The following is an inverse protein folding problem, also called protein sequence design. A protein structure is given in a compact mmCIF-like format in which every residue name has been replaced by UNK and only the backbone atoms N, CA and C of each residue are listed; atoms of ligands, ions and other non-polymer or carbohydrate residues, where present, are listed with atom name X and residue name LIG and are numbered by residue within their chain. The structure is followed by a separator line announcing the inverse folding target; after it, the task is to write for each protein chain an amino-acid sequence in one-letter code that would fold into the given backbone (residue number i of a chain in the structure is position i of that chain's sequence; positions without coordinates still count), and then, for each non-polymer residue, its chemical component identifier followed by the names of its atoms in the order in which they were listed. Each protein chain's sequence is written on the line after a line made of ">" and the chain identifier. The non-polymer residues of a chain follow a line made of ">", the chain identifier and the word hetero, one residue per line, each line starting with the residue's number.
data_IF_138608230906
#
_entry.id   IF_138608230906
#
_cell.length_a   1.000
_cell.length_b   1.000
_cell.length_c   1.000
_cell.angle_alpha   90.00
_cell.angle_beta   90.00
_cell.angle_gamma   90.00
#
_symmetry.space_group_name_H-M   'P 1'
#
loop_
_entity.id
_entity.type
_entity.pdbx_description
1 polymer ?
#
# COMPACT_ATOMS: atom_id res chain seq x y z
N UNK A 1 67.76 -23.10 -6.64
CA UNK A 1 66.93 -22.43 -6.56
C UNK A 1 65.54 -22.69 -7.03
N UNK A 2 64.58 -23.39 -6.00
CA UNK A 2 62.68 -23.20 -7.21
C UNK A 2 62.42 -22.09 -6.07
N UNK A 3 61.89 -21.13 -6.99
CA UNK A 3 60.73 -19.93 -6.81
C UNK A 3 59.38 -20.19 -6.79
N UNK A 4 58.71 -19.90 -5.82
CA UNK A 4 57.24 -20.83 -5.58
C UNK A 4 56.48 -19.14 -5.88
N UNK A 5 55.58 -19.07 -6.95
CA UNK A 5 55.16 -18.33 -7.74
C UNK A 5 53.39 -18.36 -6.79
N UNK A 6 53.00 -17.39 -5.79
CA UNK A 6 51.74 -17.58 -5.62
C UNK A 6 50.84 -16.47 -5.74
N UNK A 7 50.05 -17.22 -6.98
CA UNK A 7 49.33 -16.37 -8.05
C UNK A 7 47.49 -16.07 -6.26
N UNK A 8 47.91 -14.74 -5.85
CA UNK A 8 46.50 -14.45 -5.12
C UNK A 8 45.22 -13.81 -5.74
N UNK A 9 44.72 -14.69 -6.03
CA UNK A 9 43.71 -13.98 -6.96
C UNK A 9 42.43 -13.41 -6.39
N UNK A 10 42.28 -11.77 -5.90
CA UNK A 10 41.39 -10.81 -5.37
C UNK A 10 40.54 -10.50 -6.56
N UNK A 11 39.37 -12.08 -6.43
CA UNK A 11 37.58 -11.00 -6.30
C UNK A 11 36.87 -9.92 -5.83
N UNK A 12 37.36 -8.85 -6.49
CA UNK A 12 36.60 -7.83 -5.97
C UNK A 12 35.18 -7.66 -6.32
N UNK A 13 34.57 -8.22 -5.21
CA UNK A 13 33.12 -8.23 -5.48
C UNK A 13 32.38 -6.97 -5.46
N UNK A 14 32.53 -5.81 -6.60
CA UNK A 14 31.47 -5.00 -6.37
C UNK A 14 30.04 -5.53 -6.39
N UNK A 15 29.64 -5.15 -5.17
CA UNK A 15 28.20 -5.05 -4.62
C UNK A 15 27.11 -3.73 -5.21
N UNK A 16 26.94 -4.47 -6.32
CA UNK A 16 25.61 -3.40 -7.29
C UNK A 16 24.70 -2.94 -6.04
N UNK A 17 23.87 -2.39 -5.68
CA UNK A 17 23.15 -2.16 -4.42
C UNK A 17 21.86 -1.88 -5.54
N UNK A 18 20.78 -2.45 -5.80
CA UNK A 18 19.85 -1.92 -6.51
C UNK A 18 19.71 -0.26 -6.10
N UNK A 19 19.08 0.98 -6.90
CA UNK A 19 18.52 2.27 -6.16
C UNK A 19 17.36 2.03 -5.12
N UNK A 20 17.91 2.77 -3.88
CA UNK A 20 16.23 2.52 -3.16
C UNK A 20 15.05 3.39 -3.74
N UNK A 21 14.18 2.44 -3.80
CA UNK A 21 13.09 3.34 -4.75
C UNK A 21 12.78 4.35 -4.15
N UNK A 22 12.21 5.62 -4.38
CA UNK A 22 12.16 7.34 -4.43
C UNK A 22 11.02 6.89 -3.36
N UNK A 23 11.21 7.92 -2.55
CA UNK A 23 9.60 8.50 -1.39
C UNK A 23 8.47 8.70 -2.54
N UNK A 24 7.20 8.31 -1.69
CA UNK A 24 5.89 8.58 -2.41
C UNK A 24 6.03 10.45 -1.32
N UNK A 25 5.30 10.96 -2.41
CA UNK A 25 4.91 12.45 -1.82
C UNK A 25 3.41 12.81 -1.45
N UNK A 26 3.04 12.82 -0.56
CA UNK A 26 1.74 13.35 -0.40
C UNK A 26 1.44 15.38 -1.29
N UNK A 27 -0.10 15.15 -1.29
CA UNK A 27 -0.46 16.29 -1.80
C UNK A 27 0.76 17.84 -2.07
N UNK A 28 1.06 18.23 -0.63
CA UNK A 28 1.88 19.15 -0.65
C UNK A 28 3.13 19.15 -0.74
N UNK A 29 3.85 18.04 -1.55
CA UNK A 29 5.41 17.65 -1.70
C UNK A 29 6.07 17.08 -0.57
N UNK A 30 5.39 16.99 0.16
CA UNK A 30 6.04 16.26 1.69
C UNK A 30 5.99 14.68 1.59
N UNK A 31 7.54 14.15 1.81
CA UNK A 31 7.16 12.44 2.03
C UNK A 31 6.21 12.36 2.72
N UNK A 32 5.55 11.26 2.59
CA UNK A 32 4.54 9.94 3.28
C UNK A 32 5.35 9.32 3.56
N UNK A 33 4.73 9.19 5.24
CA UNK A 33 5.60 8.59 6.54
C UNK A 33 4.46 7.97 6.94
N UNK A 34 5.00 6.50 7.21
CA UNK A 34 4.94 5.39 7.72
C UNK A 34 3.65 5.47 9.71
N UNK A 35 2.91 4.94 9.44
CA UNK A 35 1.87 5.37 10.78
C UNK A 35 0.92 6.84 10.76
N UNK A 36 1.25 7.39 9.59
CA UNK A 36 0.69 9.16 9.75
C UNK A 36 -0.49 8.59 9.27
N UNK A 37 -1.57 9.40 9.70
CA UNK A 37 -3.04 9.66 8.89
C UNK A 37 -2.89 10.22 7.53
N UNK A 38 -3.35 9.91 6.57
CA UNK A 38 -4.09 10.71 5.08
C UNK A 38 -5.32 10.40 4.79
N UNK A 39 -5.77 11.41 3.81
CA UNK A 39 -6.87 10.91 3.27
C UNK A 39 -6.62 11.22 1.74
N UNK A 40 -6.89 9.58 1.07
CA UNK A 40 -6.77 9.87 -0.35
C UNK A 40 -7.95 10.39 -1.17
N UNK A 41 -7.58 11.22 -2.29
CA UNK A 41 -8.64 11.93 -3.33
C UNK A 41 -8.04 11.67 -4.38
N UNK A 42 -9.07 11.65 -5.59
CA UNK A 42 -8.90 11.85 -6.85
C UNK A 42 -7.81 13.07 -7.48
N UNK A 43 -7.22 12.83 -8.36
CA UNK A 43 -6.17 14.04 -9.11
C UNK A 43 -6.78 14.94 -10.00
N UNK A 44 -7.61 14.35 -10.64
CA UNK A 44 -8.43 15.61 -11.63
C UNK A 44 -9.92 15.39 -11.30
N UNK A 45 -10.80 16.49 -11.09
CA UNK A 45 -11.97 16.22 -10.56
C UNK A 45 -12.92 16.16 -11.96
N UNK A 46 -13.29 15.10 -11.98
CA UNK A 46 -14.16 14.81 -12.50
C UNK A 46 -15.93 14.62 -12.45
N UNK A 47 -16.40 15.57 -11.17
CA UNK A 47 -17.34 15.93 -10.90
C UNK A 47 -17.08 14.60 -9.13
N UNK A 48 -16.36 14.23 -9.00
CA UNK A 48 -16.45 13.27 -7.79
C UNK A 48 -15.30 12.94 -7.37
N UNK A 49 -15.80 14.19 -6.59
CA UNK A 49 -14.61 14.59 -5.32
C UNK A 49 -14.38 14.10 -4.10
N UNK A 50 -15.17 12.59 -4.00
CA UNK A 50 -15.09 12.00 -2.66
C UNK A 50 -13.37 11.44 -2.64
N UNK A 51 -13.49 11.26 -1.35
CA UNK A 51 -12.00 10.53 -1.05
C UNK A 51 -12.21 8.94 -0.64
N UNK A 52 -11.55 7.85 -0.23
CA UNK A 52 -11.55 6.57 -0.29
C UNK A 52 -12.70 6.42 1.47
N UNK A 53 -13.65 5.29 0.81
CA UNK A 53 -14.50 4.92 2.39
C UNK A 53 -15.12 3.81 2.24
N UNK A 54 -15.12 3.45 3.33
CA UNK A 54 -16.45 2.11 3.20
C UNK A 54 -17.55 2.59 2.73
N UNK A 55 -18.07 1.57 1.27
CA UNK A 55 -19.00 1.11 0.57
C UNK A 55 -19.88 0.13 0.71
N UNK A 56 -21.46 0.51 0.97
CA UNK A 56 -22.06 -0.69 0.66
C UNK A 56 -22.14 -1.31 -0.65
N UNK A 57 -22.68 -2.99 -0.70
CA UNK A 57 -22.51 -3.57 -2.28
C UNK A 57 -24.02 -4.00 -2.02
N UNK A 58 -24.88 -3.70 -2.71
CA UNK A 58 -26.67 -4.45 -3.09
C UNK A 58 -27.06 -3.94 -1.32
N UNK A 59 -26.81 -3.85 -0.78
CA UNK A 59 -27.37 -3.33 0.62
C UNK A 59 -26.84 -4.41 1.67
N UNK A 60 -25.40 -5.15 1.24
CA UNK A 60 -24.69 -5.62 2.45
C UNK A 60 -24.01 -4.80 2.66
N UNK A 61 -24.06 -4.63 4.13
CA UNK A 61 -22.52 -3.84 5.07
C UNK A 61 -21.57 -4.43 4.92
N UNK A 62 -21.09 -6.34 5.29
CA UNK A 62 -20.46 -6.81 5.68
C UNK A 62 -20.13 -7.80 4.38
N UNK A 63 -18.24 -7.94 3.71
CA UNK A 63 -17.68 -7.50 4.54
C UNK A 63 -17.30 -6.27 3.30
N UNK A 64 -16.84 -5.02 4.69
CA UNK A 64 -17.06 -3.86 3.80
C UNK A 64 -16.48 -3.28 2.69
N UNK A 65 -16.67 -3.00 0.96
CA UNK A 65 -15.74 -2.22 0.32
C UNK A 65 -15.02 -0.94 0.85
N UNK A 66 -13.82 -1.03 0.21
CA UNK A 66 -13.13 0.62 -0.23
C UNK A 66 -13.72 0.65 -1.40
N UNK A 67 -14.04 1.95 -1.37
CA UNK A 67 -14.80 2.62 -2.66
C UNK A 67 -14.60 4.01 -2.23
N UNK A 68 -14.80 5.10 -3.33
CA UNK A 68 -15.04 6.17 -3.32
C UNK A 68 -16.33 6.84 -2.34
N UNK A 69 -16.26 7.61 -1.84
CA UNK A 69 -17.37 8.30 -1.10
C UNK A 69 -18.33 9.11 -2.47
N UNK A 70 -19.76 9.35 -2.50
CA UNK A 70 -20.18 10.10 -2.91
C UNK A 70 -20.24 11.61 -2.56
N UNK A 71 -20.51 12.54 -3.44
CA UNK A 71 -20.19 13.59 -3.70
C UNK A 71 -18.97 14.75 -2.74
N UNK A 72 -19.05 15.32 -2.02
CA UNK A 72 -17.92 15.96 -0.94
C UNK A 72 -17.68 15.03 0.26
N UNK A 73 -17.60 14.31 0.01
CA UNK A 73 -16.90 13.20 1.50
C UNK A 73 -15.93 13.23 1.14
N UNK A 74 -14.85 13.71 2.13
CA UNK A 74 -13.66 13.37 2.22
C UNK A 74 -12.95 12.20 2.45
N UNK A 75 -14.19 11.12 2.81
CA UNK A 75 -13.38 10.15 2.90
C UNK A 75 -12.92 9.88 4.49
N UNK A 76 -12.64 8.72 4.73
CA UNK A 76 -11.46 7.77 5.96
C UNK A 76 -10.69 8.33 6.14
N UNK A 77 -10.05 8.65 7.08
CA UNK A 77 -8.63 8.53 7.26
C UNK A 77 -7.59 7.09 7.44
N UNK A 78 -6.64 7.27 6.69
CA UNK A 78 -5.96 6.16 6.61
C UNK A 78 -4.49 5.64 6.98
N UNK A 79 -4.00 5.15 7.46
CA UNK A 79 -2.49 4.66 7.75
C UNK A 79 -1.65 3.80 6.57
N UNK A 80 -0.61 4.05 6.17
CA UNK A 80 0.38 2.81 5.60
C UNK A 80 1.52 2.74 6.81
N UNK A 81 1.52 0.99 6.30
CA UNK A 81 2.57 0.22 7.22
C UNK A 81 3.16 0.10 6.34
N UNK A 82 4.96 0.08 5.94
CA UNK A 82 5.72 -0.71 4.77
C UNK A 82 6.12 -2.02 5.32
N UNK A 83 6.02 -2.87 4.18
CA UNK A 83 6.83 -4.35 4.61
C UNK A 83 8.08 -4.61 5.28
N UNK A 84 8.88 -3.67 5.34
CA UNK A 84 10.05 -3.61 6.48
C UNK A 84 9.63 -2.32 7.24
N UNK A 85 9.18 -2.84 8.59
CA UNK A 85 8.47 -2.10 10.11
C UNK A 85 10.11 -0.69 10.67
N UNK A 86 11.05 -1.15 9.98
CA UNK A 86 12.10 -0.12 10.21
C UNK A 86 11.91 1.08 9.76
N UNK A 87 11.22 1.04 8.42
CA UNK A 87 11.12 2.15 7.26
C UNK A 87 10.39 3.11 7.92
N UNK A 88 10.66 4.45 7.68
CA UNK A 88 9.67 5.45 8.04
C UNK A 88 8.57 5.73 7.10
N UNK A 89 9.47 5.63 5.93
CA UNK A 89 9.22 6.36 4.70
C UNK A 89 8.22 5.45 3.89
N UNK A 90 7.11 5.93 3.22
CA UNK A 90 6.32 5.12 2.06
C UNK A 90 7.24 4.86 0.43
N UNK A 91 7.65 4.12 -0.01
CA UNK A 91 8.10 4.65 -1.34
C UNK A 91 7.94 4.07 -2.14
N UNK A 92 7.70 4.42 -3.16
CA UNK A 92 7.25 3.70 -4.75
C UNK A 92 7.50 2.70 -4.40
N UNK A 93 6.80 1.42 -5.57
CA UNK A 93 7.03 -0.11 -5.59
C UNK A 93 7.45 -1.05 -4.74
N UNK A 94 7.17 -0.57 -3.46
CA UNK A 94 7.90 -0.98 -1.96
C UNK A 94 6.13 -1.43 -1.73
N UNK A 95 6.11 -2.98 -1.31
CA UNK A 95 4.67 -3.52 -0.39
C UNK A 95 4.65 -2.71 0.99
N UNK A 96 3.17 -2.29 0.99
CA UNK A 96 2.97 -1.56 1.73
C UNK A 96 1.04 -2.53 2.12
N UNK A 97 0.96 -2.21 3.35
CA UNK A 97 -0.36 -2.31 4.33
C UNK A 97 -1.02 -1.17 4.03
N UNK A 98 -2.26 -0.97 3.50
CA UNK A 98 -3.27 -0.04 3.79
C UNK A 98 -4.40 -0.18 4.75
N UNK A 99 -4.44 0.36 5.91
CA UNK A 99 -5.37 0.67 6.97
C UNK A 99 -6.56 1.62 7.45
N UNK A 100 -7.67 1.35 7.21
CA UNK A 100 -8.32 2.68 7.56
C UNK A 100 -8.54 2.80 9.27
N UNK A 101 -8.35 4.46 9.58
CA UNK A 101 -8.12 4.40 10.98
C UNK A 101 -10.04 4.66 11.56
N UNK A 102 -10.01 4.57 12.96
CA UNK A 102 -11.53 4.32 13.66
C UNK A 102 -11.79 2.68 13.45
N UNK A 103 -13.37 2.85 14.06
CA UNK A 103 -14.11 1.87 14.35
C UNK A 103 -14.60 1.46 12.79
N UNK A 104 -15.15 0.00 12.64
CA UNK A 104 -16.29 0.11 11.51
C UNK A 104 -17.22 -1.07 12.15
N UNK A 105 -18.63 -1.26 11.28
CA UNK A 105 -19.43 -2.01 11.92
C UNK A 105 -19.20 -3.29 11.21
N UNK A 106 -18.12 -4.21 10.73
CA UNK A 106 -17.98 -5.54 10.56
C UNK A 106 -17.28 -5.92 11.29
N UNK A 107 -16.99 -5.97 12.65
CA UNK A 107 -16.33 -6.45 13.45
C UNK A 107 -14.72 -6.89 12.95
N UNK A 108 -14.57 -6.92 12.12
CA UNK A 108 -13.39 -6.90 11.31
C UNK A 108 -12.24 -5.94 11.24
N UNK A 109 -11.18 -6.43 11.07
CA UNK A 109 -10.01 -5.55 10.54
C UNK A 109 -10.15 -4.63 9.81
N UNK A 110 -9.49 -3.15 9.87
CA UNK A 110 -9.51 -2.14 8.64
C UNK A 110 -8.41 -2.40 7.76
N UNK A 111 -7.45 -3.40 7.74
CA UNK A 111 -6.48 -3.41 6.92
C UNK A 111 -6.70 -4.09 5.47
N UNK A 112 -6.93 -3.30 4.41
CA UNK A 112 -7.35 -3.80 3.21
C UNK A 112 -6.45 -5.23 2.34
N UNK A 113 -6.98 -5.84 2.02
CA UNK A 113 -7.13 -7.13 1.04
C UNK A 113 -7.96 -6.76 -0.22
N UNK A 114 -7.28 -7.85 -1.17
CA UNK A 114 -8.10 -8.16 -2.63
C UNK A 114 -8.59 -9.47 -2.04
N UNK A 115 -9.97 -9.08 -2.15
CA UNK A 115 -10.77 -10.73 -2.43
C UNK A 115 -12.05 -10.71 -3.48
N UNK A 116 -12.23 -11.10 -4.12
CA UNK A 116 -13.18 -11.78 -4.40
C UNK A 116 -14.85 -11.77 -3.57
N UNK A 117 -15.33 -10.71 -4.51
CA UNK A 117 -16.63 -10.03 -3.64
C UNK A 117 -17.67 -10.42 -4.69
N UNK A 118 -18.24 -12.26 -4.28
CA UNK A 118 -19.22 -13.10 -4.55
C UNK A 118 -20.43 -11.22 -5.20
N UNK A 119 -20.76 -11.07 -4.62
CA UNK A 119 -22.28 -9.97 -4.77
C UNK A 119 -21.88 -9.11 -6.09
N UNK A 120 -20.89 -8.58 -5.77
CA UNK A 120 -20.02 -7.83 -7.36
C UNK A 120 -19.32 -8.75 -8.27
N UNK A 121 -19.52 -10.20 -8.77
CA UNK A 121 -18.31 -10.83 -9.60
C UNK A 121 -17.33 -10.53 -9.96
N UNK A 122 -16.75 -9.55 -8.89
CA UNK A 122 -15.44 -9.57 -9.46
C UNK A 122 -14.81 -9.17 -8.17
N UNK A 123 -12.97 -9.10 -8.20
CA UNK A 123 -12.05 -9.14 -7.47
C UNK A 123 -12.21 -7.55 -6.82
N UNK A 124 -12.28 -7.37 -5.31
CA UNK A 124 -12.40 -5.76 -5.14
C UNK A 124 -11.56 -5.77 -3.75
N UNK A 125 -10.99 -4.13 -3.46
CA UNK A 125 -10.33 -4.16 -2.28
C UNK A 125 -11.84 -4.04 -0.98
N UNK A 126 -11.42 -4.64 -0.20
CA UNK A 126 -12.39 -5.34 1.20
C UNK A 126 -11.75 -4.94 2.58
N UNK A 127 -12.16 -4.74 3.50
CA UNK A 127 -11.38 -4.77 5.01
C UNK A 127 -11.49 -5.96 5.48
N UNK A 128 -10.89 -6.35 6.37
CA UNK A 128 -10.95 -7.47 6.90
C UNK A 128 -9.17 -8.43 6.99
N UNK A 129 -8.46 -7.54 6.04
CA UNK A 129 -7.14 -8.25 5.84
C UNK A 129 -6.31 -8.47 7.44
N UNK A 130 -5.12 -8.63 7.10
CA UNK A 130 -3.98 -9.19 8.37
C UNK A 130 -2.83 -7.85 8.09
N UNK A 131 -2.54 -7.09 9.03
CA UNK A 131 -1.34 -6.45 9.03
C UNK A 131 0.43 -7.23 9.31
N UNK A 132 0.92 -7.06 7.73
CA UNK A 132 2.02 -7.40 8.49
C UNK A 132 2.03 -9.16 8.24
N UNK A 133 3.35 -9.65 8.69
CA UNK A 133 3.76 -11.24 7.91
C UNK A 133 3.70 -11.38 6.76
N UNK A 134 4.63 -10.51 5.69
CA UNK A 134 4.98 -10.94 4.62
C UNK A 134 5.03 -12.14 4.19
N UNK A 135 4.31 -12.81 2.82
CA UNK A 135 3.98 -14.32 2.63
C UNK A 135 3.40 -14.61 1.75
N UNK A 136 3.01 -16.31 1.28
CA UNK A 136 1.76 -16.20 0.48
C UNK A 136 0.28 -15.97 1.02
N UNK A 137 0.67 -16.56 2.84
CA UNK A 137 -0.36 -16.47 3.66
C UNK A 137 -1.23 -14.83 3.53
N UNK A 138 -0.17 -13.54 3.55
CA UNK A 138 -0.65 -12.56 3.32
C UNK A 138 -1.02 -12.06 2.34
N UNK A 139 -0.75 -12.45 0.92
CA UNK A 139 0.04 -11.93 -0.33
C UNK A 139 -1.55 -10.96 -0.85
N UNK A 140 -2.27 -11.41 -0.71
CA UNK A 140 -3.42 -10.64 -0.67
C UNK A 140 -3.72 -8.83 -0.43
N UNK A 141 -3.14 -9.00 1.07
CA UNK A 141 -3.27 -7.32 1.91
C UNK A 141 -1.61 -6.51 1.28
N UNK A 142 -1.32 -7.10 0.63
CA UNK A 142 0.25 -6.04 -0.32
C UNK A 142 -0.51 -5.27 -1.16
N UNK A 143 -0.13 -4.12 -1.08
CA UNK A 143 -0.29 -3.08 -1.78
C UNK A 143 1.24 -3.03 -2.77
N UNK A 144 0.90 -2.17 -3.78
CA UNK A 144 2.39 -0.43 -4.04
C UNK A 144 1.37 0.55 -4.39
N UNK A 145 2.44 1.74 -3.90
CA UNK A 145 1.99 2.96 -4.71
C UNK A 145 2.83 3.25 -5.74
N UNK A 146 2.13 3.32 -6.80
CA UNK A 146 2.81 3.51 -7.81
C UNK A 146 3.02 5.39 -8.85
N UNK A 147 3.49 5.71 -9.62
CA UNK A 147 3.25 7.32 -10.03
C UNK A 147 2.38 7.09 -11.04
N UNK A 148 1.21 7.56 -10.79
CA UNK A 148 0.09 7.55 -11.82
C UNK A 148 1.01 8.24 -13.07
N UNK A 149 0.89 7.93 -14.49
CA UNK A 149 0.72 8.57 -15.67
C UNK A 149 -0.43 8.83 -16.43
N UNK A 150 -0.48 10.15 -15.91
CA UNK A 150 -1.61 11.23 -16.53
C UNK A 150 -1.45 12.45 -17.85
N UNK A 151 -1.42 11.95 -18.57
CA UNK A 151 -1.26 12.35 -20.14
C UNK A 151 -2.38 13.45 -20.17
#
# INVERSE_FOLDING_TARGET
>A
MKTIILFSLAFIFTANSAPVPAPVLDTKGKNLRAGVKYRVKPEDGDGYIGGLSLVEVRNMSCPAVVGQAPGLDKGLWLTFTPVNPKERLIRLSTDVNIKFSGSNSCNESNVWQLKYHEAMKQYAVIVGGVEGNPGPKTLNNWFKIEKGNFT
#
